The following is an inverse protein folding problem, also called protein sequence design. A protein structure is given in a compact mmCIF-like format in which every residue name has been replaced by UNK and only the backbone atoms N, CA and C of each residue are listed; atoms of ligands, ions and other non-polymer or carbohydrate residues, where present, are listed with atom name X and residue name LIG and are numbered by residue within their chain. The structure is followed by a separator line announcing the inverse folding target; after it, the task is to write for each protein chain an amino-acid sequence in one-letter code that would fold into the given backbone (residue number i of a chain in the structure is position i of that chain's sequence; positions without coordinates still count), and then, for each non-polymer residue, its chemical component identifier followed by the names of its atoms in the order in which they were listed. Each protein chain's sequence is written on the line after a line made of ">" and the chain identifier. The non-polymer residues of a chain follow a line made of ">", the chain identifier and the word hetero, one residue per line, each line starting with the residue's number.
data_IF_002182919051
#
_entry.id   IF_002182919051
#
_cell.length_a   1.000
_cell.length_b   1.000
_cell.length_c   1.000
_cell.angle_alpha   90.00
_cell.angle_beta   90.00
_cell.angle_gamma   90.00
#
_symmetry.space_group_name_H-M   'P 1'
#
loop_
_entity.id
_entity.type
_entity.pdbx_description
1 polymer ?
#
# COMPACT_ATOMS: atom_id res chain seq x y z
N UNK A 1 7.26 7.94 -6.14
CA UNK A 1 7.82 6.56 -6.10
C UNK A 1 8.75 5.94 -7.38
N UNK A 2 9.79 5.34 -6.91
CA UNK A 2 10.58 5.34 -8.10
C UNK A 2 11.13 3.82 -8.11
N UNK A 3 11.55 3.26 -8.92
CA UNK A 3 12.16 2.07 -9.40
C UNK A 3 13.67 2.29 -10.20
N UNK A 4 14.55 1.82 -9.68
CA UNK A 4 15.97 1.71 -10.32
C UNK A 4 16.40 0.21 -10.68
N UNK A 5 16.63 -0.35 -11.15
CA UNK A 5 17.76 -1.81 -11.43
C UNK A 5 19.17 -2.01 -10.84
N UNK A 6 19.60 -0.33 -10.78
CA UNK A 6 21.15 -0.33 -10.61
C UNK A 6 21.47 -0.32 -9.17
N UNK A 7 19.89 -0.02 -8.19
CA UNK A 7 19.93 0.08 -6.71
C UNK A 7 19.87 -1.52 -5.86
N UNK A 8 19.74 -2.37 -7.00
CA UNK A 8 19.71 -3.85 -6.32
C UNK A 8 20.32 -4.50 -4.84
N UNK A 9 19.77 -4.45 -3.87
CA UNK A 9 18.64 -5.55 -3.95
C UNK A 9 17.02 -3.99 -3.65
N UNK A 10 17.64 -3.38 -3.56
CA UNK A 10 16.60 -1.87 -2.80
C UNK A 10 16.36 -1.29 -4.17
N UNK A 11 15.37 -1.91 -4.83
CA UNK A 11 15.24 -1.84 -6.37
C UNK A 11 14.54 -0.51 -6.65
N UNK A 12 13.17 -0.09 -5.01
CA UNK A 12 12.21 0.57 -5.51
C UNK A 12 11.74 1.65 -4.17
N UNK A 13 11.63 2.82 -4.56
CA UNK A 13 11.54 3.48 -3.20
C UNK A 13 10.10 4.01 -3.12
N UNK A 14 9.35 4.24 -1.84
CA UNK A 14 8.13 4.72 -2.07
C UNK A 14 8.39 5.77 -0.97
N UNK A 15 7.29 6.76 -0.53
CA UNK A 15 7.20 7.78 0.68
C UNK A 15 6.11 8.16 0.48
N UNK A 16 6.06 9.54 1.49
CA UNK A 16 5.13 9.79 1.50
C UNK A 16 5.17 11.65 2.03
N UNK A 17 4.94 12.07 2.95
CA UNK A 17 4.66 13.14 3.27
C UNK A 17 5.78 13.61 4.64
N UNK A 18 6.80 13.45 4.27
CA UNK A 18 8.14 13.69 5.41
C UNK A 18 8.98 12.42 5.45
N UNK A 19 8.13 11.48 5.06
CA UNK A 19 9.50 10.27 4.98
C UNK A 19 9.45 9.43 3.39
N UNK A 20 10.44 8.55 3.34
CA UNK A 20 10.92 7.51 2.61
C UNK A 20 11.06 6.44 3.00
N UNK A 21 10.79 5.54 2.40
CA UNK A 21 11.41 3.95 2.92
C UNK A 21 11.72 3.07 1.27
N UNK A 22 13.13 2.20 0.82
CA UNK A 22 13.99 1.42 -0.11
C UNK A 22 13.13 0.17 0.23
N UNK A 23 12.50 -0.47 -0.64
CA UNK A 23 12.03 -1.89 -0.61
C UNK A 23 12.76 -2.55 -2.10
N UNK A 24 12.79 -3.56 -1.70
CA UNK A 24 13.17 -5.13 -2.44
C UNK A 24 11.70 -4.77 -4.14
N UNK A 25 12.28 -5.85 -4.70
CA UNK A 25 11.49 -5.98 -5.72
C UNK A 25 9.94 -6.99 -4.96
N UNK A 26 10.57 -7.66 -4.35
CA UNK A 26 9.68 -8.67 -3.62
C UNK A 26 9.09 -8.31 -3.44
N UNK A 27 9.46 -7.26 -2.24
CA UNK A 27 8.63 -6.93 -1.07
C UNK A 27 7.53 -5.46 -1.86
N UNK A 28 7.80 -4.51 -2.52
CA UNK A 28 7.25 -3.84 -3.73
C UNK A 28 5.65 -4.54 -4.31
N UNK A 29 6.08 -5.77 -4.69
CA UNK A 29 5.18 -6.87 -5.60
C UNK A 29 3.95 -7.29 -4.76
N UNK A 30 4.39 -7.36 -3.18
CA UNK A 30 3.82 -8.28 -2.15
C UNK A 30 2.80 -7.01 -1.93
N UNK A 31 3.27 -5.47 -1.47
CA UNK A 31 3.14 -4.51 -1.24
C UNK A 31 1.49 -4.22 -2.03
N UNK A 32 2.19 -4.16 -3.61
CA UNK A 32 1.26 -3.84 -4.70
C UNK A 32 -0.07 -4.80 -4.90
N UNK A 33 0.08 -6.21 -4.50
CA UNK A 33 -1.06 -7.12 -4.27
C UNK A 33 -2.11 -6.64 -3.35
N UNK A 34 -1.39 -6.91 -2.45
CA UNK A 34 -2.00 -6.40 -1.19
C UNK A 34 -2.66 -5.44 -1.31
N UNK A 35 -2.46 -4.26 -1.48
CA UNK A 35 -3.05 -2.75 -1.53
C UNK A 35 -3.83 -3.28 -2.58
N UNK A 36 -3.83 -3.78 -3.89
CA UNK A 36 -4.49 -3.99 -4.78
C UNK A 36 -5.98 -4.53 -4.25
N UNK A 37 -5.66 -5.46 -3.54
CA UNK A 37 -6.94 -6.82 -2.72
C UNK A 37 -7.77 -6.21 -1.75
N UNK A 38 -6.85 -4.77 -1.13
CA UNK A 38 -7.42 -4.03 -0.14
C UNK A 38 -8.80 -3.18 -0.89
N UNK A 39 -7.88 -2.22 -2.18
CA UNK A 39 -8.93 -1.68 -2.78
C UNK A 39 -10.17 -2.37 -3.23
N UNK A 40 -10.14 -3.57 -3.63
CA UNK A 40 -10.85 -4.10 -4.55
C UNK A 40 -11.96 -4.37 -3.55
N UNK A 41 -11.55 -4.75 -2.25
CA UNK A 41 -12.36 -5.12 -1.14
C UNK A 41 -13.16 -4.11 -1.11
N UNK A 42 -12.37 -2.87 -0.48
CA UNK A 42 -13.56 -1.55 -0.24
C UNK A 42 -14.73 -1.08 -1.98
N UNK A 43 -14.02 -1.06 -2.90
CA UNK A 43 -15.17 -0.96 -4.16
C UNK A 43 -16.55 -2.12 -4.07
N UNK A 44 -15.85 -3.01 -3.34
CA UNK A 44 -17.02 -3.88 -3.23
C UNK A 44 -17.96 -3.53 -2.32
N UNK A 45 -17.67 -2.91 -0.76
CA UNK A 45 -18.40 -2.70 0.24
C UNK A 45 -18.79 -1.68 -0.12
N UNK A 46 -18.73 -0.51 -1.01
CA UNK A 46 -18.95 0.82 -0.52
C UNK A 46 -19.96 1.08 -0.91
N UNK A 47 -21.22 0.61 -1.66
CA UNK A 47 -22.15 0.80 -2.04
C UNK A 47 -22.99 0.27 -1.34
N UNK A 48 -22.77 -0.61 0.11
CA UNK A 48 -23.31 -0.77 1.08
C UNK A 48 -23.19 -0.21 2.01
N UNK A 49 -22.56 1.39 2.33
CA UNK A 49 -21.79 2.13 2.98
C UNK A 49 -22.76 2.83 3.45
N UNK A 50 -23.69 3.61 4.46
CA UNK A 50 -24.45 4.56 5.17
C UNK A 50 -23.35 6.02 4.72
N UNK A 51 -23.89 7.03 4.26
CA UNK A 51 -23.03 8.06 4.46
C UNK A 51 -22.08 8.33 5.97
N UNK A 52 -22.47 7.89 6.92
CA UNK A 52 -21.32 7.77 7.90
C UNK A 52 -20.55 6.73 8.97
N UNK A 53 -20.88 5.50 7.65
CA UNK A 53 -20.47 4.50 8.50
C UNK A 53 -19.07 4.20 7.73
N UNK A 54 -17.83 3.75 8.55
CA UNK A 54 -16.52 3.53 8.04
C UNK A 54 -16.14 2.06 7.93
N UNK A 55 -15.20 1.42 7.64
CA UNK A 55 -15.03 -0.06 7.56
C UNK A 55 -13.33 0.06 7.49
N UNK A 56 -13.03 -1.37 7.97
CA UNK A 56 -11.36 -1.46 8.48
C UNK A 56 -11.15 -2.45 8.08
N UNK A 57 -10.38 -2.74 7.02
CA UNK A 57 -10.06 -3.83 6.21
C UNK A 57 -8.62 -4.36 6.11
N UNK A 58 -8.26 -5.60 6.64
CA UNK A 58 -6.85 -6.05 7.09
C UNK A 58 -6.70 -7.25 6.97
N UNK A 59 -5.54 -7.33 6.05
CA UNK A 59 -4.75 -8.60 5.19
C UNK A 59 -3.30 -8.39 5.59
N UNK A 60 -2.71 -9.66 5.31
CA UNK A 60 -1.15 -10.11 5.22
C UNK A 60 -0.68 -10.56 4.17
N UNK A 61 0.11 -10.12 3.84
CA UNK A 61 0.66 -10.25 2.20
C UNK A 61 2.02 -10.40 2.53
N UNK A 62 2.84 -11.82 1.88
CA UNK A 62 4.54 -11.88 2.29
C UNK A 62 4.62 -11.56 4.01
N UNK A 63 5.40 -10.57 3.51
CA UNK A 63 6.20 -9.64 5.44
C UNK A 63 5.28 -8.69 5.32
N UNK A 64 4.36 -7.68 5.10
CA UNK A 64 3.22 -7.04 4.78
C UNK A 64 2.16 -6.97 5.94
N UNK A 65 1.81 -6.59 6.96
CA UNK A 65 0.50 -6.24 7.41
C UNK A 65 0.10 -4.92 7.07
N UNK A 66 -1.37 -5.14 6.29
CA UNK A 66 -1.89 -3.67 5.62
C UNK A 66 -2.82 -3.61 6.29
N UNK A 67 -3.57 -2.37 6.15
CA UNK A 67 -4.92 -2.13 6.69
C UNK A 67 -5.14 -0.73 5.93
N UNK A 68 -6.64 -0.95 5.48
CA UNK A 68 -7.16 0.12 4.60
C UNK A 68 -8.55 0.32 5.89
N UNK A 69 -8.47 1.99 6.12
CA UNK A 69 -9.71 2.15 6.75
C UNK A 69 -10.37 3.62 6.08
N UNK A 70 -11.48 3.77 5.66
CA UNK A 70 -12.65 4.04 4.87
C UNK A 70 -13.86 3.98 4.91
N UNK A 71 -14.37 5.02 4.37
CA UNK A 71 -16.14 5.53 4.12
C UNK A 71 -16.06 5.03 2.66
N UNK A 72 -17.49 5.67 2.43
CA UNK A 72 -17.98 5.94 1.12
C UNK A 72 -16.79 6.93 -0.16
N UNK A 73 -16.56 7.87 0.63
CA UNK A 73 -15.75 9.07 -0.21
C UNK A 73 -14.20 8.46 -0.34
N UNK A 74 -14.00 7.19 0.33
CA UNK A 74 -12.25 7.05 0.04
C UNK A 74 -11.70 6.51 1.01
N UNK A 75 -10.48 6.19 1.45
CA UNK A 75 -9.50 5.61 2.36
C UNK A 75 -8.44 5.85 2.18
N UNK A 76 -7.76 5.72 3.38
CA UNK A 76 -6.49 5.57 4.30
C UNK A 76 -5.62 4.12 4.07
N UNK A 77 -4.61 4.16 4.39
CA UNK A 77 -3.73 3.02 4.31
C UNK A 77 -2.39 2.78 5.25
N UNK A 78 -2.42 1.87 5.86
CA UNK A 78 -1.37 2.08 6.53
C UNK A 78 -0.68 0.06 6.36
N UNK A 79 0.68 0.72 5.99
CA UNK A 79 1.40 -0.65 5.77
C UNK A 79 2.76 -0.90 6.94
N UNK A 80 2.58 -2.25 7.32
CA UNK A 80 4.23 -2.29 8.41
C UNK A 80 4.67 -3.76 7.34
N UNK A 81 6.01 -3.42 7.42
CA UNK A 81 6.95 -4.30 6.98
C UNK A 81 7.38 -5.43 8.56
N UNK A 82 7.58 -6.10 8.39
CA UNK A 82 8.15 -7.09 9.69
C UNK A 82 9.54 -6.91 9.30
N UNK A 83 10.24 -6.47 10.29
CA UNK A 83 11.49 -7.04 10.33
C UNK A 83 12.22 -8.19 10.38
N UNK A 84 10.62 -9.40 10.70
CA UNK A 84 11.75 -10.35 10.21
C UNK A 84 11.99 -10.83 8.79
N UNK A 85 11.67 -9.99 7.67
CA UNK A 85 11.60 -9.73 6.32
C UNK A 85 13.33 -9.71 5.99
N UNK A 86 13.61 -8.92 6.35
CA UNK A 86 14.77 -7.86 6.03
C UNK A 86 15.71 -7.48 7.43
N UNK A 87 15.55 -7.87 8.44
CA UNK A 87 15.99 -6.95 9.06
C UNK A 87 15.66 -6.00 9.75
N UNK A 88 14.80 -5.43 8.58
CA UNK A 88 14.58 -3.80 8.96
C UNK A 88 13.02 -3.58 9.29
N UNK A 89 12.41 -2.78 9.66
CA UNK A 89 11.25 -2.63 9.91
C UNK A 89 10.58 -1.09 9.05
N UNK A 90 9.53 -1.53 8.11
CA UNK A 90 9.15 -0.16 7.38
C UNK A 90 7.38 0.10 8.04
N UNK A 91 7.40 0.80 8.64
CA UNK A 91 5.67 1.62 9.07
C UNK A 91 5.58 3.13 8.17
N UNK A 92 4.67 2.43 7.49
CA UNK A 92 4.07 3.73 6.48
C UNK A 92 2.59 4.09 6.29
N UNK A 93 2.38 5.37 6.17
CA UNK A 93 0.84 5.90 5.74
C UNK A 93 0.52 6.78 4.94
N UNK A 94 -0.60 6.41 4.63
CA UNK A 94 -0.48 7.12 3.14
C UNK A 94 -2.19 8.08 4.30
N UNK A 95 -2.66 9.06 4.35
CA UNK A 95 -3.83 9.57 4.44
C UNK A 95 -4.70 9.72 2.85
N UNK A 96 -6.23 9.75 3.69
CA UNK A 96 -6.70 9.29 2.35
C UNK A 96 -6.59 10.12 1.07
N UNK A 97 -6.41 11.99 1.71
CA UNK A 97 -6.00 12.33 0.40
C UNK A 97 -4.59 12.05 -0.65
N UNK A 98 -4.28 11.11 -0.20
CA UNK A 98 -2.89 10.41 -0.69
C UNK A 98 -3.16 9.22 -1.27
N UNK A 99 -3.45 8.12 -0.95
CA UNK A 99 -3.79 7.04 -0.54
C UNK A 99 -4.09 6.60 -1.89
N UNK A 100 -5.01 6.90 -2.61
CA UNK A 100 -5.33 6.03 -3.88
C UNK A 100 -4.61 6.58 -4.78
N UNK A 101 -3.83 7.58 -4.74
CA UNK A 101 -2.75 7.97 -5.97
C UNK A 101 -1.58 7.31 -5.66
N UNK A 102 -1.37 6.93 -4.52
CA UNK A 102 0.19 6.31 -4.70
C UNK A 102 -0.38 5.10 -4.64
N UNK A 103 -1.49 4.05 -4.66
CA UNK A 103 -1.98 3.23 -5.04
C UNK A 103 -1.78 2.87 -6.38
N UNK A 104 -2.95 3.64 -7.48
CA UNK A 104 -2.58 3.44 -7.95
C UNK A 104 -0.51 3.96 -8.89
N UNK A 105 -0.16 4.90 -8.43
CA UNK A 105 1.24 4.90 -8.71
C UNK A 105 1.83 3.65 -8.86
N UNK A 106 1.65 2.84 -7.77
CA UNK A 106 2.27 1.46 -7.51
C UNK A 106 1.87 0.34 -8.69
N UNK A 107 0.30 0.55 -8.50
CA UNK A 107 -0.18 -0.27 -9.51
C UNK A 107 0.40 -0.25 -10.99
N UNK A 108 0.81 1.08 -11.83
CA UNK A 108 1.23 1.03 -12.62
C UNK A 108 3.03 1.18 -12.91
N UNK A 109 3.46 0.99 -11.47
CA UNK A 109 5.09 0.80 -11.39
C UNK A 109 5.67 -0.80 -12.28
N UNK A 110 4.45 -1.35 -11.91
CA UNK A 110 4.61 -2.99 -12.45
C UNK A 110 3.82 -3.22 -13.99
N UNK A 111 3.21 -2.69 -13.69
CA UNK A 111 1.80 -2.57 -14.63
C UNK A 111 1.96 -2.79 -16.62
N UNK A 112 2.05 -3.24 -16.92
CA UNK A 112 2.38 -3.70 -18.01
C UNK A 112 2.34 -2.56 -18.96
N UNK A 113 2.30 -2.90 -19.85
CA UNK A 113 2.22 -2.00 -20.86
C UNK A 113 1.07 -1.49 -20.79
#
# INVERSE_FOLDING_TARGET
>A
MAWDASRHPFSVLIGGAGWAAELTDLEAQALRDGVRDLAEQHRQLVNQLMAEESIELELERGFWWLCLEGDREGWSLRAVLSPEASQRAVEAFWPQSAAQGFTAALQQLYGQP
#
